data_IF_686001784325
#
_entry.id   IF_686001784325
#
_cell.length_a   1.000
_cell.length_b   1.000
_cell.length_c   1.000
_cell.angle_alpha   90.00
_cell.angle_beta   90.00
_cell.angle_gamma   90.00
#
_symmetry.space_group_name_H-M   'P 1'
#
loop_
_entity.id
_entity.type
_entity.pdbx_description
1 polymer ?
#
# COMPACT_ATOMS: atom_id res chain seq x y z
N UNK A 1 -24.06 -7.55 0.38
CA UNK A 1 -25.00 -7.99 1.45
C UNK A 1 -24.65 -7.12 3.14
N UNK A 2 -23.94 -6.86 3.46
CA UNK A 2 -23.43 -5.99 4.59
C UNK A 2 -23.79 -4.42 4.41
N UNK A 3 -23.53 -4.10 3.11
CA UNK A 3 -24.19 -2.76 3.10
C UNK A 3 -25.61 -2.79 3.03
N UNK A 4 -26.13 -3.47 2.49
CA UNK A 4 -27.71 -3.19 2.35
C UNK A 4 -28.42 -3.88 4.25
N UNK A 5 -27.80 -4.41 4.72
CA UNK A 5 -28.41 -5.13 5.96
C UNK A 5 -27.72 -3.52 6.73
N UNK A 6 -26.82 -2.74 6.61
CA UNK A 6 -26.80 -1.45 7.11
C UNK A 6 -27.49 -0.42 6.62
N UNK A 7 -28.11 -0.34 5.56
CA UNK A 7 -29.30 0.73 4.82
C UNK A 7 -30.59 0.06 5.68
N UNK A 8 -30.67 -1.21 5.69
CA UNK A 8 -32.06 -1.60 6.46
C UNK A 8 -32.09 -1.60 8.05
N UNK A 9 -31.13 -1.65 8.59
CA UNK A 9 -31.18 -1.21 10.00
C UNK A 9 -31.46 0.31 9.98
N UNK A 10 -30.38 0.80 9.37
CA UNK A 10 -30.98 2.41 9.34
C UNK A 10 -32.64 2.89 9.07
N UNK A 11 -32.90 2.22 7.74
CA UNK A 11 -34.38 2.21 7.55
C UNK A 11 -35.48 2.01 8.30
N UNK A 12 -35.18 0.71 9.58
CA UNK A 12 -35.64 0.52 10.61
C UNK A 12 -36.05 1.68 12.09
N UNK A 13 -34.24 2.60 12.10
CA UNK A 13 -34.34 2.99 12.97
C UNK A 13 -35.39 4.73 12.83
N UNK A 14 -35.23 5.27 11.86
CA UNK A 14 -36.02 6.05 10.50
C UNK A 14 -37.09 6.15 10.06
N UNK A 15 -38.01 4.98 10.22
CA UNK A 15 -39.47 4.71 10.25
C UNK A 15 -40.47 5.68 10.93
N UNK A 16 -41.36 6.66 10.40
CA UNK A 16 -42.13 7.11 11.39
C UNK A 16 -43.29 5.85 11.87
N UNK A 17 -43.07 4.96 11.85
CA UNK A 17 -44.53 3.59 12.30
C UNK A 17 -43.17 2.43 12.91
N UNK A 18 -43.01 2.09 13.81
CA UNK A 18 -42.19 0.89 14.16
C UNK A 18 -42.43 -0.15 13.21
N UNK A 19 -41.70 -0.63 12.14
CA UNK A 19 -41.84 -1.71 11.68
C UNK A 19 -41.58 -3.44 12.08
N UNK A 20 -41.81 -3.55 13.42
CA UNK A 20 -41.80 -4.57 14.01
C UNK A 20 -42.85 -4.57 14.95
N UNK A 21 -43.73 -4.67 14.68
CA UNK A 21 -44.95 -5.31 16.06
C UNK A 21 -44.27 -6.05 17.42
N UNK A 22 -43.65 -6.81 17.65
CA UNK A 22 -43.15 -7.28 18.90
C UNK A 22 -41.93 -6.75 19.24
N UNK A 23 -41.45 -5.42 18.57
CA UNK A 23 -40.36 -4.61 19.86
C UNK A 23 -41.37 -3.82 20.44
N UNK A 24 -41.66 -4.06 21.57
CA UNK A 24 -41.75 -4.01 22.86
C UNK A 24 -41.09 -3.29 23.18
N UNK A 25 -40.74 -1.69 23.45
CA UNK A 25 -40.11 -1.06 24.42
C UNK A 25 -38.30 -1.42 24.78
N UNK A 26 -37.94 -2.23 23.80
CA UNK A 26 -36.23 -2.78 23.67
C UNK A 26 -35.71 -1.39 24.41
N UNK A 27 -35.37 -1.20 25.63
CA UNK A 27 -34.39 0.05 25.97
C UNK A 27 -32.90 -0.41 25.19
N UNK A 28 -33.23 0.18 24.40
CA UNK A 28 -31.89 0.36 23.39
C UNK A 28 -31.07 0.35 23.89
N UNK A 29 -30.03 -1.01 24.12
CA UNK A 29 -28.99 -1.20 24.90
C UNK A 29 -28.19 -0.51 23.94
N UNK A 30 -27.29 0.66 25.62
CA UNK A 30 -26.55 1.26 25.34
C UNK A 30 -24.99 0.60 24.29
N UNK A 31 -24.73 -0.85 24.50
CA UNK A 31 -23.63 -1.44 24.18
C UNK A 31 -24.51 -1.90 22.69
N UNK A 32 -25.85 -2.01 22.51
CA UNK A 32 -26.15 -2.72 21.11
C UNK A 32 -25.79 -1.21 19.76
N UNK A 33 -26.02 0.05 20.54
CA UNK A 33 -25.57 1.20 19.70
C UNK A 33 -24.49 1.21 19.64
N UNK A 34 -23.78 1.35 20.64
CA UNK A 34 -22.12 1.39 20.26
C UNK A 34 -21.76 0.34 19.43
N UNK A 35 -21.74 -1.07 19.42
CA UNK A 35 -21.56 -2.16 18.85
C UNK A 35 -22.22 -1.67 17.01
N UNK A 36 -23.41 -1.21 17.08
CA UNK A 36 -23.88 -0.92 15.25
C UNK A 36 -22.60 0.01 15.09
N UNK A 37 -22.56 1.60 15.59
CA UNK A 37 -21.67 2.53 14.84
C UNK A 37 -20.22 1.92 14.78
N UNK A 38 -19.73 0.78 15.69
CA UNK A 38 -18.31 0.28 15.49
C UNK A 38 -18.30 -0.71 14.13
N UNK A 39 -19.56 -1.30 13.70
CA UNK A 39 -19.66 -2.09 12.68
C UNK A 39 -19.58 -0.97 11.55
N UNK A 40 -20.85 0.05 11.96
CA UNK A 40 -20.84 0.65 10.57
C UNK A 40 -19.55 1.28 10.01
N UNK A 41 -18.29 1.91 11.00
CA UNK A 41 -17.14 2.23 10.82
C UNK A 41 -16.29 0.94 10.07
N UNK A 42 -16.60 -0.22 10.73
CA UNK A 42 -15.84 -1.26 9.84
C UNK A 42 -16.06 -1.43 8.84
N UNK A 43 -17.20 -1.75 8.30
CA UNK A 43 -17.59 -1.53 7.04
C UNK A 43 -17.01 -0.24 6.42
N UNK A 44 -17.24 0.56 6.50
CA UNK A 44 -16.57 1.76 5.48
C UNK A 44 -15.18 1.73 5.38
N UNK A 45 -14.59 1.34 6.62
CA UNK A 45 -12.70 0.75 6.43
C UNK A 45 -12.54 -0.16 5.25
N UNK A 46 -13.67 -1.08 5.32
CA UNK A 46 -13.30 -2.59 4.65
C UNK A 46 -13.69 -1.85 3.26
N UNK A 47 -15.13 -1.24 2.76
CA UNK A 47 -15.54 -0.74 1.66
C UNK A 47 -13.63 0.12 0.63
N UNK A 48 -13.53 1.42 1.45
CA UNK A 48 -12.28 1.23 1.47
C UNK A 48 -11.72 0.84 1.02
N UNK A 49 -11.24 -0.32 1.88
CA UNK A 49 -9.78 -1.10 1.37
C UNK A 49 -10.25 -1.20 0.04
N UNK A 50 -11.04 -2.31 0.03
CA UNK A 50 -11.75 -2.96 -1.34
C UNK A 50 -11.88 -2.32 -2.57
N UNK A 51 -12.71 -1.55 -2.37
CA UNK A 51 -13.12 -0.45 -3.71
C UNK A 51 -12.21 0.81 -4.07
N UNK A 52 -11.66 1.40 -3.28
CA UNK A 52 -11.00 2.33 -3.59
C UNK A 52 -10.07 2.10 -5.01
N UNK A 53 -10.33 3.15 -5.59
CA UNK A 53 -10.15 3.39 -6.97
C UNK A 53 -10.76 2.48 -7.89
N UNK A 54 -10.41 1.37 -7.68
CA UNK A 54 -11.63 0.41 -8.48
C UNK A 54 -12.36 0.88 -9.59
N UNK A 55 -12.92 0.03 -10.56
CA UNK A 55 -14.29 0.83 -11.32
C UNK A 55 -15.38 0.84 -11.16
N UNK A 56 -15.73 -0.02 -9.88
CA UNK A 56 -16.91 0.02 -8.83
C UNK A 56 -16.70 1.44 -7.41
N UNK A 57 -17.57 2.75 -7.77
CA UNK A 57 -18.02 3.51 -7.25
C UNK A 57 -17.82 2.54 -5.88
N UNK A 58 -17.30 3.55 -4.78
CA UNK A 58 -17.13 3.13 -3.03
C UNK A 58 -18.69 3.21 -2.85
N UNK A 59 -19.46 2.21 -1.78
CA UNK A 59 -20.63 2.02 -1.62
C UNK A 59 -20.65 3.02 -0.60
N UNK A 60 -20.33 2.97 0.53
CA UNK A 60 -20.51 3.91 2.04
C UNK A 60 -19.02 5.36 1.73
N UNK A 61 -19.24 6.16 0.55
CA UNK A 61 -18.37 7.24 1.23
C UNK A 61 -18.47 7.94 1.90
N UNK A 62 -17.58 8.57 2.57
CA UNK A 62 -17.95 9.47 3.62
C UNK A 62 -18.87 10.43 3.66
N UNK A 63 -19.98 10.49 2.83
CA UNK A 63 -21.18 11.32 2.66
C UNK A 63 -22.05 10.49 2.69
N UNK A 64 -21.96 9.08 2.52
CA UNK A 64 -23.33 8.19 3.06
C UNK A 64 -23.39 7.92 4.25
N UNK A 65 -22.16 7.84 4.75
CA UNK A 65 -22.01 7.84 6.47
C UNK A 65 -22.43 9.21 6.90
N UNK A 66 -22.14 9.89 6.65
CA UNK A 66 -22.86 11.37 7.22
C UNK A 66 -24.39 11.69 7.02
N UNK A 67 -24.86 11.24 5.66
CA UNK A 67 -26.12 10.79 5.52
C UNK A 67 -27.03 9.78 6.62
N UNK A 68 -26.37 8.44 6.78
CA UNK A 68 -27.03 7.87 7.55
C UNK A 68 -26.96 8.57 8.77
N UNK A 69 -26.61 9.60 9.45
CA UNK A 69 -26.19 9.98 10.52
C UNK A 69 -25.54 9.10 11.61
N UNK A 70 -24.42 8.90 11.25
CA UNK A 70 -23.60 7.77 12.22
C UNK A 70 -22.72 8.01 12.91
N UNK A 71 -23.00 7.92 13.96
CA UNK A 71 -22.03 8.82 15.48
C UNK A 71 -20.62 8.97 15.08
N UNK A 72 -20.19 9.55 16.02
CA UNK A 72 -17.95 9.33 15.92
C UNK A 72 -17.58 7.98 16.33
N UNK A 73 -16.55 7.99 15.77
CA UNK A 73 -16.38 6.63 16.53
C UNK A 73 -15.99 6.28 18.34
N UNK A 74 -16.41 5.38 18.15
CA UNK A 74 -16.65 5.24 19.90
C UNK A 74 -14.68 4.32 20.25
N UNK A 75 -14.15 5.03 21.27
CA UNK A 75 -13.13 4.73 21.71
C UNK A 75 -13.30 3.70 22.67
N UNK A 76 -11.85 2.98 22.79
CA UNK A 76 -11.90 1.29 23.78
C UNK A 76 -12.67 1.70 25.48
N UNK A 77 -11.97 2.89 25.92
CA UNK A 77 -12.44 3.38 26.90
C UNK A 77 -14.17 3.95 27.66
N UNK A 78 -14.35 4.61 26.24
CA UNK A 78 -16.00 4.98 26.24
C UNK A 78 -16.85 3.80 26.23
N UNK A 79 -16.28 2.74 25.18
CA UNK A 79 -17.31 1.72 25.07
C UNK A 79 -17.07 0.66 26.49
N UNK A 80 -15.75 0.45 27.22
CA UNK A 80 -15.57 -0.14 28.11
C UNK A 80 -17.07 0.56 29.67
N UNK A 81 -17.12 1.57 29.02
CA UNK A 81 -17.45 2.26 30.99
C UNK A 81 -19.12 2.60 30.24
N UNK A 82 -19.41 1.95 29.18
CA UNK A 82 -21.09 2.41 28.46
C UNK A 82 -21.64 3.83 28.79
N UNK A 83 -21.02 4.61 28.92
CA UNK A 83 -20.69 6.22 28.56
C UNK A 83 -22.06 6.70 27.57
N UNK A 84 -23.05 7.44 27.43
CA UNK A 84 -24.00 8.17 27.14
C UNK A 84 -23.59 8.78 25.56
N UNK A 85 -23.31 7.81 24.46
CA UNK A 85 -22.96 7.93 22.89
C UNK A 85 -23.47 9.67 22.43
N UNK A 86 -23.12 11.29 22.35
CA UNK A 86 -23.42 12.09 21.83
C UNK A 86 -24.43 11.85 20.77
N UNK A 87 -25.47 12.47 20.21
CA UNK A 87 -26.05 12.10 19.92
C UNK A 87 -25.40 12.46 18.52
N UNK A 88 -26.17 11.58 17.35
CA UNK A 88 -25.63 12.23 15.43
C UNK A 88 -25.87 13.67 15.33
N UNK A 89 -26.23 14.74 15.61
CA UNK A 89 -26.26 16.28 16.12
C UNK A 89 -24.84 16.91 16.42
N UNK A 90 -24.36 16.39 17.15
CA UNK A 90 -23.40 16.57 18.06
C UNK A 90 -21.47 16.24 17.40
N UNK A 91 -21.81 14.94 16.31
CA UNK A 91 -21.00 14.65 15.30
C UNK A 91 -21.46 15.21 14.37
N UNK A 92 -21.80 16.40 14.04
CA UNK A 92 -21.36 17.32 12.98
C UNK A 92 -20.56 18.13 13.07
N UNK A 93 -20.19 18.41 14.69
CA UNK A 93 -18.79 19.27 14.49
C UNK A 93 -17.24 18.24 14.82
N UNK A 94 -17.26 17.22 14.47
CA UNK A 94 -15.95 16.76 14.05
C UNK A 94 -15.19 17.69 13.44
N UNK A 95 -14.92 19.22 14.40
CA UNK A 95 -13.75 19.66 14.33
C UNK A 95 -12.90 18.98 14.36
N UNK A 96 -11.23 18.99 13.77
CA UNK A 96 -10.35 18.23 13.70
C UNK A 96 -9.75 18.56 14.46
N UNK A 97 -9.69 17.86 16.37
CA UNK A 97 -9.02 18.66 17.09
C UNK A 97 -7.43 17.53 17.23
N UNK A 98 -6.91 18.93 17.35
CA UNK A 98 -5.75 18.57 17.22
C UNK A 98 -5.05 18.00 18.84
N UNK A 99 -3.83 16.76 18.64
CA UNK A 99 -3.69 16.46 19.76
C UNK A 99 -4.07 14.79 19.67
N UNK A 100 -4.88 14.04 18.62
CA UNK A 100 -5.55 12.79 19.32
C UNK A 100 -4.35 12.24 19.55
N UNK A 101 -4.49 11.14 20.76
CA UNK A 101 -3.77 10.33 21.45
C UNK A 101 -4.21 9.14 20.96
N UNK A 102 -3.55 7.96 20.84
CA UNK A 102 -3.64 6.62 20.27
C UNK A 102 -5.06 6.44 20.77
N UNK A 103 -5.55 6.66 21.96
CA UNK A 103 -6.38 6.20 22.72
C UNK A 103 -7.98 6.04 21.40
N UNK A 104 -7.92 6.98 20.52
CA UNK A 104 -8.53 7.25 19.82
C UNK A 104 -8.58 6.61 18.17
N UNK A 105 -7.95 5.70 18.28
CA UNK A 105 -7.58 4.49 17.15
C UNK A 105 -8.20 4.46 16.13
N UNK A 106 -9.69 4.04 16.47
CA UNK A 106 -10.16 4.15 15.50
C UNK A 106 -10.47 4.94 14.60
N UNK A 107 -11.16 6.63 15.36
CA UNK A 107 -11.58 7.47 14.52
C UNK A 107 -10.15 8.15 13.58
N UNK A 108 -8.90 7.84 14.38
CA UNK A 108 -7.59 7.77 13.42
C UNK A 108 -7.63 7.57 12.10
N UNK A 109 -8.10 5.95 12.23
CA UNK A 109 -8.21 4.98 11.28
C UNK A 109 -9.14 5.28 10.16
N UNK A 110 -10.56 6.06 10.48
CA UNK A 110 -11.50 6.15 9.90
C UNK A 110 -11.10 7.54 8.77
N UNK A 111 -10.42 8.65 9.53
CA UNK A 111 -9.68 9.52 8.71
C UNK A 111 -8.97 9.09 7.75
N UNK A 112 -7.91 8.08 7.90
CA UNK A 112 -6.39 7.79 7.58
C UNK A 112 -7.29 6.96 5.90
N UNK A 113 -8.43 6.20 6.03
CA UNK A 113 -8.85 4.89 5.12
C UNK A 113 -9.51 5.93 4.32
N UNK A 114 -9.86 6.85 4.78
CA UNK A 114 -10.88 7.96 3.89
C UNK A 114 -10.22 8.79 3.06
N UNK A 115 -9.16 8.87 3.32
CA UNK A 115 -7.72 9.68 2.64
C UNK A 115 -7.73 8.76 1.83
N UNK A 116 -6.51 7.76 2.41
CA UNK A 116 -6.13 6.45 1.41
C UNK A 116 -7.07 6.21 0.46
N UNK A 117 -8.71 6.22 0.37
CA UNK A 117 -9.17 5.88 -0.75
C UNK A 117 -9.79 6.96 -1.46
N UNK A 118 -9.30 8.32 -1.39
CA UNK A 118 -9.21 9.08 -2.63
C UNK A 118 -7.85 9.67 -3.17
N UNK A 119 -6.71 9.25 -1.90
CA UNK A 119 -5.73 8.86 -3.14
C UNK A 119 -5.45 8.09 -3.74
N UNK A 120 -5.92 6.50 -3.83
CA UNK A 120 -6.01 5.30 -4.56
C UNK A 120 -6.82 5.88 -5.29
N UNK A 121 -7.83 6.44 -5.44
CA UNK A 121 -8.87 6.86 -6.18
C UNK A 121 -7.68 7.53 -7.60
N UNK A 122 -6.94 8.52 -6.86
CA UNK A 122 -6.29 9.20 -8.07
C UNK A 122 -5.72 7.98 -8.64
N UNK A 123 -4.25 7.46 -7.85
CA UNK A 123 -3.85 6.80 -8.29
C UNK A 123 -4.44 5.39 -9.11
N UNK A 124 -5.39 5.43 -9.12
CA UNK A 124 -6.19 3.76 -10.26
C UNK A 124 -6.50 4.76 -11.59
N UNK A 125 -6.80 5.94 -11.27
CA UNK A 125 -7.63 7.02 -12.15
C UNK A 125 -6.59 7.19 -13.12
N UNK A 126 -5.73 6.34 -13.61
CA UNK A 126 -4.20 6.19 -14.04
C UNK A 126 -3.23 7.29 -13.30
N UNK A 127 -3.87 8.15 -12.28
CA UNK A 127 -2.32 8.34 -11.71
C UNK A 127 -1.98 9.93 -12.57
N UNK A 128 -0.65 9.86 -12.84
CA UNK A 128 0.49 10.47 -13.29
C UNK A 128 0.19 10.58 -15.78
N UNK A 129 -0.55 9.25 -15.68
CA UNK A 129 -0.71 9.13 -16.96
C UNK A 129 -1.94 9.52 -17.26
N UNK A 130 -2.87 9.87 -16.83
CA UNK A 130 -4.30 10.44 -16.45
C UNK A 130 -3.95 11.45 -17.91
N UNK A 131 -5.00 12.28 -18.44
CA UNK A 131 -4.83 13.16 -19.89
C UNK A 131 -4.45 14.51 -18.94
N UNK A 132 -3.70 15.11 -19.17
CA UNK A 132 -3.54 16.59 -19.14
C UNK A 132 -2.86 16.00 -17.61
N UNK A 133 -2.42 15.15 -16.64
CA UNK A 133 -1.44 15.00 -15.41
C UNK A 133 -0.10 15.82 -15.58
N UNK A 134 0.48 15.60 -16.79
CA UNK A 134 1.71 15.53 -16.73
C UNK A 134 1.83 17.19 -17.74
N UNK A 135 0.97 18.29 -17.70
CA UNK A 135 1.10 19.69 -17.78
C UNK A 135 1.68 20.21 -16.75
N UNK A 136 2.25 21.55 -16.72
CA UNK A 136 3.20 21.61 -16.04
C UNK A 136 1.93 22.25 -14.55
N UNK A 137 1.22 23.08 -14.70
CA UNK A 137 0.11 22.67 -13.69
C UNK A 137 -0.35 21.43 -12.92
N UNK A 138 0.09 20.58 -13.48
CA UNK A 138 -0.23 19.50 -12.80
C UNK A 138 0.78 18.76 -12.21
N UNK A 139 1.58 18.66 -12.74
CA UNK A 139 3.13 18.75 -12.04
C UNK A 139 3.38 18.31 -10.91
N UNK A 140 3.76 17.49 -9.93
CA UNK A 140 3.47 16.80 -8.36
C UNK A 140 3.96 18.09 -7.86
N UNK A 141 5.07 19.16 -7.60
CA UNK A 141 5.78 19.72 -6.93
C UNK A 141 4.79 21.03 -7.61
N UNK A 142 3.98 20.88 -8.17
CA UNK A 142 3.02 22.35 -7.77
C UNK A 142 1.87 22.00 -7.17
N UNK A 143 1.70 22.83 -6.21
CA UNK A 143 0.82 22.88 -4.85
C UNK A 143 -0.54 22.79 -5.14
N UNK A 144 -1.11 23.24 -6.30
CA UNK A 144 -2.67 22.67 -6.79
C UNK A 144 -2.73 21.24 -7.24
N UNK A 145 -1.63 21.40 -7.82
CA UNK A 145 -1.67 19.64 -8.21
C UNK A 145 -2.72 18.58 -7.36
N UNK A 146 -3.90 17.91 -8.22
CA UNK A 146 -3.88 16.60 -7.63
C UNK A 146 -3.03 16.12 -6.35
N UNK A 147 -1.62 15.55 -7.19
CA UNK A 147 -0.82 14.75 -6.42
C UNK A 147 -0.91 15.57 -5.28
N UNK A 148 -0.06 17.09 -5.04
CA UNK A 148 0.70 17.95 -4.36
C UNK A 148 -0.75 18.06 -3.13
N UNK A 149 -2.31 18.25 -3.85
CA UNK A 149 -3.13 18.09 -2.66
C UNK A 149 -3.33 16.76 -1.91
N UNK A 150 -3.01 15.58 -2.49
CA UNK A 150 -3.28 14.42 -1.94
C UNK A 150 -2.04 14.08 -0.71
N UNK A 151 -0.96 14.87 -0.70
CA UNK A 151 0.34 14.48 0.03
C UNK A 151 -0.05 15.36 0.79
N UNK A 152 -0.63 16.53 0.68
CA UNK A 152 -0.53 17.72 1.94
C UNK A 152 -1.80 17.11 2.79
N UNK A 153 -2.94 16.57 2.13
CA UNK A 153 -4.10 15.80 2.96
C UNK A 153 -3.90 14.95 4.43
N UNK A 154 -2.52 14.12 3.63
CA UNK A 154 -2.07 12.96 3.66
C UNK A 154 -0.99 13.09 5.21
N UNK A 155 -0.55 14.65 5.20
CA UNK A 155 0.56 14.99 5.75
C UNK A 155 0.13 15.88 6.94
N UNK A 156 -1.27 16.23 7.07
CA UNK A 156 -2.50 16.80 7.39
C UNK A 156 -2.63 15.61 8.49
N UNK A 157 -3.54 14.69 8.29
CA UNK A 157 -3.73 13.60 9.13
C UNK A 157 -2.73 13.22 9.82
N UNK A 158 -1.13 13.12 9.12
CA UNK A 158 -0.44 12.65 10.23
C UNK A 158 -0.16 13.84 11.60
N UNK A 159 0.07 14.92 11.03
CA UNK A 159 0.33 16.09 11.81
C UNK A 159 -1.27 16.25 13.41
N UNK A 160 -2.19 15.82 12.89
CA UNK A 160 -3.50 15.69 13.75
C UNK A 160 -2.90 15.06 15.01
N UNK A 161 -1.86 14.19 14.65
CA UNK A 161 -1.21 13.42 16.11
C UNK A 161 -0.57 13.90 16.77
N UNK A 162 0.01 13.37 18.02
CA UNK A 162 1.14 14.11 19.02
C UNK A 162 2.31 13.40 18.05
N UNK A 163 3.41 14.00 18.08
CA UNK A 163 4.45 13.85 17.48
C UNK A 163 5.46 12.50 18.11
N UNK A 164 5.08 12.16 19.17
CA UNK A 164 5.55 10.99 20.13
C UNK A 164 4.78 10.05 19.54
N UNK A 165 3.70 9.69 18.69
CA UNK A 165 2.96 8.89 17.72
C UNK A 165 3.69 8.19 16.56
N UNK A 166 4.58 8.97 16.46
CA UNK A 166 5.21 8.81 14.56
C UNK A 166 6.34 7.79 14.58
N UNK A 167 5.82 6.75 13.90
CA UNK A 167 7.17 5.89 13.39
C UNK A 167 8.01 6.50 12.70
N UNK A 168 9.26 6.56 12.53
CA UNK A 168 10.26 5.73 13.80
C UNK A 168 10.57 6.34 15.13
N UNK A 169 10.53 7.89 15.69
CA UNK A 169 10.53 7.95 16.62
C UNK A 169 9.78 7.31 17.48
N UNK A 170 8.57 6.84 17.53
CA UNK A 170 8.09 6.00 18.34
C UNK A 170 8.05 4.70 18.53
N UNK A 171 8.55 4.09 19.52
CA UNK A 171 7.94 2.36 19.57
C UNK A 171 7.33 1.73 19.71
N UNK A 172 7.34 0.38 18.68
CA UNK A 172 6.18 -0.24 18.90
C UNK A 172 5.72 -1.06 19.94
N UNK A 173 6.99 -1.53 20.67
CA UNK A 173 7.19 -2.32 22.34
C UNK A 173 6.46 -0.99 22.90
N UNK A 174 6.51 -0.12 22.89
CA UNK A 174 5.80 0.91 24.35
C UNK A 174 4.24 1.16 23.42
N UNK A 175 3.92 1.01 22.29
CA UNK A 175 2.72 0.80 21.84
C UNK A 175 1.91 -0.46 22.34
N UNK A 176 2.35 -1.26 21.94
CA UNK A 176 2.23 -3.07 22.51
C UNK A 176 2.25 -2.96 23.91
N UNK A 177 3.26 -2.21 24.89
CA UNK A 177 3.05 -2.41 26.29
C UNK A 177 1.72 -1.91 26.80
N UNK A 178 1.39 -0.36 26.21
CA UNK A 178 0.40 -0.12 26.44
C UNK A 178 -1.47 -0.67 25.96
N UNK A 179 -1.13 -1.53 25.16
CA UNK A 179 -2.49 -2.54 24.84
C UNK A 179 -2.88 -1.57 23.49
N UNK A 180 -2.02 -1.00 22.58
CA UNK A 180 -2.19 0.23 21.40
C UNK A 180 -1.75 -0.63 20.27
N UNK A 181 -0.85 -1.64 20.38
CA UNK A 181 -0.01 -2.17 19.31
C UNK A 181 -0.55 -1.95 17.51
N UNK A 182 -1.40 -2.81 17.99
CA UNK A 182 -2.76 -2.78 16.44
C UNK A 182 -3.20 -1.54 15.91
N UNK A 183 -3.23 -0.99 16.74
CA UNK A 183 -3.96 0.53 16.40
C UNK A 183 -2.20 1.60 15.92
N UNK A 184 -1.75 1.22 16.49
CA UNK A 184 -0.19 2.00 16.45
C UNK A 184 0.45 1.53 14.83
N UNK A 185 0.73 0.21 15.01
CA UNK A 185 1.21 -0.20 13.64
C UNK A 185 0.47 -0.45 12.58
N UNK A 186 -1.41 -0.43 12.20
CA UNK A 186 -2.18 -0.13 11.69
C UNK A 186 -2.31 1.17 11.02
N UNK A 187 -1.80 2.31 11.45
CA UNK A 187 -1.86 3.66 11.58
C UNK A 187 -0.61 3.77 10.90
N UNK A 188 0.29 3.68 11.04
CA UNK A 188 1.74 3.73 10.88
C UNK A 188 2.03 3.32 9.30
N UNK A 189 1.64 1.88 9.14
CA UNK A 189 1.59 1.36 8.00
C UNK A 189 0.55 1.93 6.67
N UNK A 190 -0.28 2.10 7.59
CA UNK A 190 -1.62 3.09 6.43
C UNK A 190 -0.34 4.78 5.68
N UNK A 191 -0.28 5.10 6.54
CA UNK A 191 0.60 6.45 6.42
C UNK A 191 1.99 5.93 5.14
N UNK A 192 2.39 5.19 5.96
CA UNK A 192 4.04 4.72 4.77
C UNK A 192 3.56 4.19 3.54
N UNK A 193 2.56 3.06 3.56
CA UNK A 193 2.03 2.70 2.53
C UNK A 193 0.98 3.66 1.83
N UNK A 194 0.09 4.54 1.89
CA UNK A 194 -0.14 5.73 0.86
C UNK A 194 1.17 6.52 0.01
N UNK A 195 2.18 7.12 1.23
CA UNK A 195 3.23 7.36 0.31
C UNK A 195 4.12 6.75 -0.64
N UNK A 196 4.11 5.60 -0.60
CA UNK A 196 4.69 4.59 -1.33
C UNK A 196 3.71 4.66 -2.51
N UNK A 197 2.31 4.81 -2.69
CA UNK A 197 1.44 4.51 -3.55
C UNK A 197 1.40 5.99 -4.52
N UNK A 198 1.39 7.15 -3.78
CA UNK A 198 1.57 8.47 -4.65
C UNK A 198 2.89 8.33 -5.11
N UNK A 199 4.23 8.02 -5.00
CA UNK A 199 5.35 8.48 -4.79
C UNK A 199 6.24 7.41 -6.32
N UNK A 200 5.68 6.02 -6.33
CA UNK A 200 6.32 4.89 -7.35
C UNK A 200 5.99 5.16 -8.47
N UNK A 201 5.02 5.86 -9.25
CA UNK A 201 5.23 6.39 -10.31
C UNK A 201 5.56 7.31 -11.03
N UNK A 202 6.42 8.11 -10.32
CA UNK A 202 7.14 9.16 -10.60
C UNK A 202 9.11 8.51 -10.20
N UNK A 203 8.82 7.05 -10.23
CA UNK A 203 10.57 7.03 -10.71
C UNK A 203 10.39 5.85 -11.97
N UNK A 204 11.57 6.13 -12.81
CA UNK A 204 11.82 5.04 -14.08
C UNK A 204 11.41 3.78 -13.48
N UNK A 205 10.85 3.12 -14.79
CA UNK A 205 10.46 1.77 -14.08
C UNK A 205 11.17 0.46 -14.19
N UNK A 206 12.34 0.72 -15.39
CA UNK A 206 13.31 0.24 -16.08
C UNK A 206 14.39 1.53 -16.39
N UNK A 207 15.26 1.45 -14.60
CA UNK A 207 16.37 2.49 -15.55
C UNK A 207 17.51 2.08 -15.83
N UNK A 208 19.09 2.08 -15.78
CA UNK A 208 19.92 1.35 -15.79
C UNK A 208 20.84 1.44 -14.73
N UNK A 209 21.63 0.13 -14.64
CA UNK A 209 21.95 0.52 -13.29
C UNK A 209 23.09 1.43 -12.71
N UNK A 210 23.47 2.50 -14.32
CA UNK A 210 23.93 3.87 -13.65
C UNK A 210 23.00 4.87 -13.36
N UNK A 211 21.84 4.82 -13.65
CA UNK A 211 20.85 5.38 -13.20
C UNK A 211 21.13 6.36 -11.84
N UNK A 212 21.00 7.88 -11.31
CA UNK A 212 20.03 8.21 -10.72
C UNK A 212 19.06 8.56 -10.13
N UNK A 213 18.55 9.02 -9.02
CA UNK A 213 17.09 9.82 -8.97
C UNK A 213 16.80 10.71 -9.95
N UNK A 214 15.62 10.57 -10.31
CA UNK A 214 15.18 10.92 -11.93
C UNK A 214 13.96 10.73 -12.12
N UNK A 215 13.18 11.49 -13.02
CA UNK A 215 11.99 11.38 -13.21
C UNK A 215 11.56 9.85 -13.94
N UNK A 216 10.70 9.61 -14.36
CA UNK A 216 9.97 8.73 -15.56
C UNK A 216 10.36 8.72 -16.50
N UNK A 217 10.34 7.67 -17.36
CA UNK A 217 11.18 7.68 -18.62
C UNK A 217 10.57 7.08 -19.47
N UNK A 218 9.52 6.44 -18.96
CA UNK A 218 8.09 6.25 -19.81
C UNK A 218 7.21 7.54 -20.36
N UNK A 219 6.46 7.45 -21.41
CA UNK A 219 5.47 8.56 -21.90
C UNK A 219 4.00 8.08 -21.02
N UNK A 220 3.34 8.65 -20.84
CA UNK A 220 3.70 10.68 -20.90
C UNK A 220 4.84 11.04 -20.25
N UNK A 221 5.86 11.72 -20.53
CA UNK A 221 6.38 12.51 -19.59
C UNK A 221 5.87 13.83 -19.32
N UNK A 222 6.76 14.07 -17.95
CA UNK A 222 6.44 15.58 -17.43
C UNK A 222 6.58 16.91 -18.29
N UNK A 223 5.85 17.93 -18.94
CA UNK A 223 5.88 19.34 -19.56
C UNK A 223 6.69 19.82 -18.39
N UNK A 224 7.08 19.53 -17.12
CA UNK A 224 7.49 20.87 -16.75
C UNK A 224 9.42 20.36 -16.00
N UNK A 225 9.71 21.28 -15.78
CA UNK A 225 11.15 20.43 -15.04
C UNK A 225 11.34 20.46 -13.70
N UNK A 226 11.76 19.77 -13.24
CA UNK A 226 11.21 19.59 -11.37
C UNK A 226 12.30 20.22 -11.13
N UNK A 227 11.90 21.16 -9.49
CA UNK A 227 12.96 21.68 -8.76
C UNK A 227 14.29 20.56 -8.45
N UNK A 228 15.05 21.67 -7.96
CA UNK A 228 16.31 20.66 -7.68
C UNK A 228 16.01 20.04 -6.47
N UNK A 229 16.59 19.02 -6.10
CA UNK A 229 16.75 17.66 -5.49
C UNK A 229 15.03 17.32 -5.01
N UNK A 230 14.08 16.99 -6.19
CA UNK A 230 12.75 16.66 -5.76
C UNK A 230 12.80 14.93 -6.10
N UNK A 231 13.62 14.68 -6.77
CA UNK A 231 13.59 13.15 -7.65
C UNK A 231 14.69 12.80 -6.57
N UNK A 232 16.04 13.15 -5.83
CA UNK A 232 16.21 12.68 -4.81
C UNK A 232 15.19 12.30 -3.54
N UNK A 233 14.81 13.43 -3.25
CA UNK A 233 13.83 13.71 -2.17
C UNK A 233 12.46 12.45 -2.53
N UNK A 234 12.27 12.11 -3.35
CA UNK A 234 11.24 11.20 -3.77
C UNK A 234 11.56 9.75 -3.82
N UNK A 235 13.08 9.40 -4.45
CA UNK A 235 13.62 8.49 -4.19
C UNK A 235 13.75 8.46 -2.64
N UNK A 236 14.27 8.91 -1.64
CA UNK A 236 14.48 9.01 -0.29
C UNK A 236 12.97 8.48 0.75
N UNK A 237 12.12 9.33 0.49
CA UNK A 237 10.64 9.12 0.56
C UNK A 237 10.25 8.15 0.82
N UNK A 238 10.59 7.25 -0.83
CA UNK A 238 9.75 6.19 -1.53
C UNK A 238 10.23 5.35 -0.59
N UNK A 239 11.40 4.92 -0.73
CA UNK A 239 12.55 3.60 -0.58
C UNK A 239 12.31 3.66 1.56
N UNK A 240 12.77 4.53 2.07
CA UNK A 240 12.76 4.68 3.63
C UNK A 240 11.38 4.28 3.88
N UNK A 241 9.93 4.73 3.34
CA UNK A 241 9.24 4.20 3.96
C UNK A 241 8.55 2.71 3.40
N UNK A 242 9.12 2.11 2.65
CA UNK A 242 8.94 0.63 2.21
C UNK A 242 10.22 -0.30 3.62
N UNK A 243 10.93 0.37 4.12
CA UNK A 243 11.74 -0.11 5.09
C UNK A 243 10.92 -0.35 6.31
N UNK A 244 10.14 1.34 6.60
CA UNK A 244 9.60 1.72 7.52
C UNK A 244 8.37 0.70 7.82
N UNK A 245 7.80 -0.31 6.72
CA UNK A 245 6.73 -0.99 6.71
C UNK A 245 7.00 -2.32 6.96
N UNK A 246 8.41 -2.87 6.33
CA UNK A 246 8.98 -3.99 6.70
C UNK A 246 9.30 -3.90 8.72
N UNK A 247 10.29 -3.24 8.58
CA UNK A 247 10.17 -2.82 10.42
C UNK A 247 9.28 -2.98 10.93
N UNK A 248 8.54 -1.99 10.91
CA UNK A 248 6.87 -2.24 11.23
C UNK A 248 6.16 -3.79 12.09
N UNK A 249 5.85 -4.09 10.78
CA UNK A 249 5.72 -5.19 10.57
C UNK A 249 6.42 -6.14 11.79
N UNK A 250 7.83 -6.27 11.31
CA UNK A 250 8.75 -7.24 11.87
C UNK A 250 8.91 -7.09 13.66
N UNK A 251 8.65 -5.61 13.75
CA UNK A 251 8.86 -5.31 15.60
C UNK A 251 7.63 -5.65 16.32
N UNK A 252 6.54 -5.58 15.27
CA UNK A 252 5.31 -6.24 15.83
C UNK A 252 5.15 -7.34 16.29
N UNK A 253 5.62 -8.11 14.89
CA UNK A 253 5.77 -9.86 14.93
C UNK A 253 6.32 -10.22 16.22
N UNK A 254 7.54 -9.72 16.17
CA UNK A 254 8.18 -9.33 17.57
C UNK A 254 7.46 -9.47 19.21
N UNK A 255 7.10 -8.53 19.09
CA UNK A 255 6.48 -8.17 20.15
C UNK A 255 4.65 -8.99 20.50
N UNK A 256 4.79 -10.03 19.43
CA UNK A 256 3.28 -10.52 19.86
C UNK A 256 2.37 -9.87 18.69
N UNK A 257 2.30 -9.24 18.44
CA UNK A 257 1.63 -8.48 17.45
C UNK A 257 1.20 -8.82 15.98
N UNK A 258 0.58 -9.80 15.45
CA UNK A 258 0.68 -10.40 14.43
C UNK A 258 -0.81 -10.10 13.80
N UNK A 259 -0.51 -9.09 12.29
CA UNK A 259 -1.79 -8.16 11.79
C UNK A 259 -1.61 -9.55 10.84
N UNK A 260 -2.37 -10.36 10.63
CA UNK A 260 -3.26 -11.00 9.84
C UNK A 260 -3.90 -10.72 8.89
N UNK A 261 -3.84 -9.82 8.82
CA UNK A 261 -5.23 -8.64 7.20
C UNK A 261 -4.98 -8.71 6.14
N UNK A 262 -5.64 -8.80 5.31
CA UNK A 262 -5.07 -8.28 4.02
C UNK A 262 -4.27 -7.10 3.70
N UNK A 263 -5.23 -5.89 4.39
CA UNK A 263 -4.85 -4.72 4.38
C UNK A 263 -3.17 -5.03 5.04
N UNK A 264 -2.39 -5.04 5.74
CA UNK A 264 -1.22 -5.58 5.96
C UNK A 264 -0.31 -6.63 5.07
N UNK A 265 -1.25 -7.16 4.72
CA UNK A 265 -0.23 -8.37 3.55
C UNK A 265 -0.01 -7.36 2.25
N UNK A 266 -1.01 -6.18 2.19
CA UNK A 266 -0.61 -5.47 0.85
C UNK A 266 -0.17 -4.79 1.25
N UNK A 267 0.22 -3.68 2.25
CA UNK A 267 1.49 -3.30 2.87
C UNK A 267 2.86 -3.85 2.80
N UNK A 268 2.57 -5.19 3.02
CA UNK A 268 4.11 -5.71 3.24
C UNK A 268 4.27 -6.27 1.43
N UNK A 269 3.52 -6.16 1.04
CA UNK A 269 4.03 -6.40 -0.89
C UNK A 269 4.22 -5.01 -1.41
N UNK A 270 3.18 -4.54 -1.30
CA UNK A 270 3.95 -2.94 -1.43
C UNK A 270 5.43 -2.40 -1.08
N UNK A 271 5.82 -2.44 0.42
CA UNK A 271 6.98 -2.25 0.94
C UNK A 271 7.94 -3.45 0.14
N UNK A 272 7.40 -4.90 -0.05
CA UNK A 272 8.61 -5.92 -0.49
C UNK A 272 8.71 -5.57 -2.09
N UNK A 273 7.92 -5.49 -3.02
CA UNK A 273 8.15 -5.07 -3.90
C UNK A 273 8.87 -3.54 -4.67
N UNK A 274 8.31 -2.37 -3.80
CA UNK A 274 9.93 -1.42 -3.51
C UNK A 274 11.45 -1.56 -3.07
N UNK A 275 11.52 -2.61 -2.19
CA UNK A 275 12.42 -2.88 -1.85
C UNK A 275 13.23 -4.14 -2.69
N UNK A 276 12.60 -4.86 -3.75
CA UNK A 276 12.94 -5.89 -4.80
C UNK A 276 14.07 -4.56 -6.12
N UNK A 277 13.17 -3.66 -5.96
CA UNK A 277 14.25 -2.50 -6.56
C UNK A 277 15.33 -2.77 -6.51
N UNK A 278 15.93 -2.38 -5.31
CA UNK A 278 17.37 -1.17 -4.73
C UNK A 278 18.41 -2.34 -5.16
N UNK A 279 18.41 -3.51 -4.71
CA UNK A 279 19.59 -4.78 -5.05
C UNK A 279 19.79 -4.09 -6.74
N UNK A 280 19.08 -4.29 -7.65
CA UNK A 280 19.10 -3.96 -8.87
C UNK A 280 19.76 -3.03 -9.28
N UNK A 281 19.18 -1.71 -9.03
CA UNK A 281 19.75 -0.41 -9.36
C UNK A 281 19.82 0.77 -8.00
N UNK A 282 21.39 0.46 -7.35
CA UNK A 282 21.02 0.96 -6.02
C UNK A 282 21.62 2.11 -6.04
N UNK A 283 21.95 3.13 -7.16
CA UNK A 283 21.82 4.61 -7.44
C UNK A 283 20.54 5.23 -7.45
N UNK A 284 19.75 4.82 -7.85
CA UNK A 284 18.60 5.26 -7.83
C UNK A 284 17.62 5.21 -6.60
N UNK A 285 18.38 5.28 -5.46
CA UNK A 285 18.69 5.49 -4.13
C UNK A 285 19.79 5.65 -3.49
N UNK A 286 20.71 6.20 -4.14
CA UNK A 286 21.93 6.21 -3.50
C UNK A 286 22.52 5.78 -2.51
N UNK A 287 22.44 4.57 -2.51
CA UNK A 287 22.78 3.17 -1.47
C UNK A 287 22.53 3.56 -0.24
N UNK A 288 21.11 4.05 0.06
CA UNK A 288 20.82 4.47 1.30
C UNK A 288 19.81 3.46 2.45
N UNK A 289 19.56 2.46 1.49
CA UNK A 289 18.82 1.24 2.17
C UNK A 289 19.60 0.01 1.70
N UNK A 290 20.72 0.07 2.38
CA UNK A 290 21.82 -1.21 2.50
C UNK A 290 21.13 -2.98 2.99
N UNK A 291 20.15 -2.44 3.81
CA UNK A 291 19.03 -4.16 4.50
C UNK A 291 18.00 -3.71 3.27
N UNK A 292 17.50 -3.37 2.05
CA UNK A 292 16.44 -3.79 1.42
C UNK A 292 16.24 -5.37 0.84
N UNK A 293 17.69 -5.57 0.86
CA UNK A 293 17.59 -7.37 0.74
C UNK A 293 16.75 -7.78 1.91
N UNK A 294 17.11 -7.55 3.09
CA UNK A 294 16.23 -8.00 4.44
C UNK A 294 14.97 -7.98 4.18
N UNK A 295 14.51 -6.52 4.11
CA UNK A 295 13.35 -6.52 4.55
C UNK A 295 12.67 -7.09 2.91
N UNK A 296 12.94 -6.88 2.04
CA UNK A 296 11.87 -8.15 1.28
C UNK A 296 12.01 -9.26 1.52
N UNK A 297 13.17 -10.05 2.19
CA UNK A 297 13.04 -11.74 2.71
C UNK A 297 12.14 -11.44 3.64
N UNK A 298 11.86 -10.77 4.53
CA UNK A 298 11.25 -10.67 5.45
C UNK A 298 9.72 -10.33 4.89
N UNK A 299 9.16 -9.60 4.34
CA UNK A 299 8.25 -9.12 3.40
C UNK A 299 7.54 -10.55 2.56
N UNK A 300 8.49 -11.52 2.44
CA UNK A 300 8.07 -12.85 1.79
C UNK A 300 7.76 -13.81 2.47
N UNK A 301 8.26 -13.46 3.51
CA UNK A 301 7.91 -14.72 4.54
C UNK A 301 6.58 -14.26 5.43
N UNK A 302 6.33 -13.03 5.57
CA UNK A 302 5.30 -12.38 6.12
C UNK A 302 4.33 -12.33 5.22
N UNK A 303 4.27 -12.25 3.74
CA UNK A 303 3.10 -12.88 3.03
C UNK A 303 3.03 -14.64 3.04
N UNK A 304 3.82 -15.68 3.36
CA UNK A 304 3.70 -16.52 3.36
C UNK A 304 3.12 -17.11 4.65
N UNK A 305 2.64 -16.59 5.44
CA UNK A 305 2.01 -16.85 6.57
C UNK A 305 0.87 -16.23 6.36
N UNK A 306 0.58 -15.22 5.40
CA UNK A 306 -0.78 -14.69 5.06
C UNK A 306 -1.15 -15.57 4.38
N UNK A 307 -0.63 -15.92 3.48
CA UNK A 307 -1.47 -17.33 2.12
C UNK A 307 -1.97 -18.37 3.09
N UNK A 308 -1.17 -18.42 4.42
CA UNK A 308 -2.35 -19.66 5.17
C UNK A 308 -3.57 -19.32 6.08
N UNK A 309 -3.60 -18.03 5.57
CA UNK A 309 -4.98 -17.74 5.99
C UNK A 309 -5.81 -16.89 4.73
N UNK A 310 -5.21 -16.32 3.92
CA UNK A 310 -6.01 -15.47 3.17
C UNK A 310 -4.90 -15.79 1.50
N UNK A 311 -5.66 -16.74 0.60
CA UNK A 311 -5.28 -17.08 -0.43
C UNK A 311 -4.74 -15.90 -1.67
N UNK A 312 -5.15 -14.64 -1.28
CA UNK A 312 -4.80 -13.67 -2.70
C UNK A 312 -3.66 -13.42 -1.99
N UNK A 313 -2.53 -13.44 -1.10
CA UNK A 313 -1.43 -13.45 -0.85
C UNK A 313 -0.14 -14.36 -1.87
N UNK A 314 -0.83 -15.41 -2.48
CA UNK A 314 0.01 -16.14 -3.15
C UNK A 314 0.25 -15.17 -5.10
N UNK A 315 -0.73 -14.75 -5.25
CA UNK A 315 -0.63 -13.62 -6.37
C UNK A 315 0.19 -12.25 -6.04
N UNK A 316 0.39 -12.09 -4.55
CA UNK A 316 1.25 -10.97 -3.87
C UNK A 316 2.65 -11.44 -4.77
N UNK A 317 3.03 -12.91 -3.71
CA UNK A 317 4.11 -13.30 -3.75
C UNK A 317 4.70 -13.28 -5.11
N UNK A 318 4.00 -14.05 -6.06
CA UNK A 318 4.53 -14.27 -7.20
C UNK A 318 4.61 -12.74 -8.10
N UNK A 319 3.55 -11.74 -7.89
CA UNK A 319 4.22 -10.68 -8.83
C UNK A 319 5.08 -9.97 -8.29
N UNK A 320 5.74 -9.87 -6.88
CA UNK A 320 6.89 -9.58 -6.25
C UNK A 320 8.11 -10.35 -6.96
N UNK A 321 8.09 -11.57 -7.28
CA UNK A 321 8.98 -12.68 -7.92
C UNK A 321 9.24 -12.05 -9.10
N UNK A 322 8.05 -11.87 -10.03
CA UNK A 322 8.28 -11.61 -11.64
C UNK A 322 8.60 -10.26 -11.71
N UNK A 323 8.35 -9.38 -10.81
CA UNK A 323 9.02 -7.86 -10.99
C UNK A 323 10.54 -7.73 -10.61
N UNK A 324 11.16 -8.82 -9.73
CA UNK A 324 12.50 -8.64 -9.44
C UNK A 324 12.98 -9.46 -10.34
N UNK A 325 12.71 -10.56 -11.01
CA UNK A 325 13.25 -10.88 -12.44
C UNK A 325 13.19 -10.07 -13.27
N UNK A 326 12.64 -9.60 -13.76
CA UNK A 326 12.17 -8.45 -14.75
C UNK A 326 13.72 -6.92 -14.26
N UNK A 327 13.21 -6.79 -12.89
CA UNK A 327 14.37 -5.67 -12.84
C UNK A 327 16.03 -5.87 -13.10
N UNK A 328 16.02 -7.23 -12.53
CA UNK A 328 17.54 -8.31 -12.72
C UNK A 328 17.78 -8.19 -14.32
N UNK A 329 16.89 -8.94 -14.90
CA UNK A 329 17.08 -9.22 -16.50
C UNK A 329 16.91 -7.87 -17.16
N UNK A 330 16.67 -6.86 -16.69
CA UNK A 330 16.59 -5.48 -16.87
C UNK A 330 18.34 -4.91 -16.92
N UNK A 331 18.53 -4.70 -16.09
CA UNK A 331 19.75 -4.11 -14.91
C UNK A 331 21.00 -5.31 -15.57
N UNK A 332 20.83 -6.37 -16.04
CA UNK A 332 21.99 -7.24 -16.76
C UNK A 332 22.00 -7.38 -17.97
N UNK A 333 21.06 -7.11 -18.96
CA UNK A 333 20.71 -6.74 -20.12
C UNK A 333 20.43 -5.91 -21.01
N UNK A 334 20.52 -5.14 -21.73
CA UNK A 334 20.67 -4.26 -22.65
C UNK A 334 19.01 -4.23 -23.22
N UNK A 335 18.48 -5.62 -23.54
CA UNK A 335 17.48 -5.82 -23.88
C UNK A 335 16.05 -5.14 -23.45
N UNK A 336 15.80 -5.05 -22.45
CA UNK A 336 14.59 -4.27 -22.05
C UNK A 336 14.99 -2.92 -21.54
N UNK A 337 16.19 -2.26 -22.48
CA UNK A 337 16.38 -0.37 -22.68
C UNK A 337 15.25 -0.13 -23.08
N UNK A 338 14.63 0.49 -22.87
CA UNK A 338 13.53 2.02 -23.28
C UNK A 338 12.29 0.92 -23.44
N UNK A 339 12.03 -0.06 -23.04
CA UNK A 339 10.66 -0.61 -22.31
C UNK A 339 10.13 0.39 -21.40
N UNK A 340 8.57 0.37 -21.57
CA UNK A 340 7.85 1.20 -20.05
C UNK A 340 6.90 -0.03 -20.01
N UNK A 341 6.63 1.21 -18.78
CA UNK A 341 4.97 0.32 -18.07
C UNK A 341 3.91 -0.55 -18.64
N UNK A 342 3.59 0.21 -20.56
CA UNK A 342 2.92 -0.37 -21.46
C UNK A 342 3.50 -1.82 -22.19
N UNK A 343 4.95 -2.07 -21.96
CA UNK A 343 4.71 -3.54 -22.70
C UNK A 343 4.63 -4.58 -21.43
N UNK A 344 4.71 -4.10 -20.36
CA UNK A 344 4.03 -5.24 -19.11
C UNK A 344 2.70 -4.66 -18.57
N UNK A 345 1.75 -4.55 -19.30
CA UNK A 345 0.67 -4.48 -18.69
C UNK A 345 0.10 -5.35 -17.54
N UNK A 346 -0.04 -6.60 -17.87
CA UNK A 346 -0.03 -7.14 -16.50
C UNK A 346 0.15 -7.43 -15.23
N UNK A 347 1.54 -7.29 -15.17
CA UNK A 347 2.44 -6.88 -14.10
C UNK A 347 2.18 -5.25 -13.93
N UNK A 348 1.85 -4.82 -14.15
CA UNK A 348 1.53 -3.32 -13.79
C UNK A 348 0.70 -3.23 -13.35
N UNK A 349 -0.87 -3.89 -14.27
CA UNK A 349 -1.99 -3.52 -12.86
C UNK A 349 -2.34 -4.49 -11.95
N UNK A 350 -1.43 -5.50 -12.15
CA UNK A 350 -0.98 -6.50 -10.67
C UNK A 350 -0.32 -5.56 -9.19
N UNK A 351 0.53 -4.47 -9.79
CA UNK A 351 1.36 -3.71 -8.62
C UNK A 351 0.29 -2.55 -8.13
N UNK A 352 -0.86 -2.33 -8.76
CA UNK A 352 -1.74 -1.16 -8.24
C UNK A 352 -3.11 -1.86 -7.76
N UNK A 353 -3.55 -3.24 -8.14
CA UNK A 353 -4.85 -3.71 -7.58
C UNK A 353 -4.47 -4.65 -6.46
N UNK A 354 -5.37 -3.69 -5.22
CA UNK A 354 -5.47 -4.55 -3.71
C UNK A 354 -5.86 -6.09 -4.09
N UNK A 355 -6.81 -6.51 -4.86
CA UNK A 355 -7.46 -7.75 -5.18
C UNK A 355 -6.90 -8.72 -6.45
N UNK A 356 -5.32 -8.64 -6.27
CA UNK A 356 -4.40 -9.10 -6.91
C UNK A 356 -4.95 -10.57 -7.71
N UNK A 357 -5.28 -10.70 -8.52
CA UNK A 357 -5.31 -12.49 -9.31
C UNK A 357 -4.16 -12.70 -9.35
N UNK A 358 -3.78 -13.96 -9.44
CA UNK A 358 -2.36 -14.72 -9.95
C UNK A 358 -2.47 -14.19 -11.54
N UNK A 359 -1.60 -13.46 -11.71
CA UNK A 359 -1.02 -13.39 -13.21
C UNK A 359 0.29 -13.82 -13.72
N UNK A 360 0.92 -14.58 -12.91
CA UNK A 360 2.25 -15.10 -13.22
C UNK A 360 2.44 -15.33 -14.54
N UNK A 361 1.95 -16.82 -14.98
CA UNK A 361 1.90 -16.76 -16.65
C UNK A 361 1.49 -15.78 -17.42
N UNK A 362 0.66 -14.92 -17.24
CA UNK A 362 1.16 -13.86 -18.39
C UNK A 362 2.02 -12.56 -18.28
N UNK A 363 2.67 -12.91 -16.81
CA UNK A 363 4.46 -11.69 -16.37
C UNK A 363 5.13 -12.49 -17.19
N UNK A 364 5.13 -13.79 -17.09
CA UNK A 364 6.17 -14.65 -17.83
C UNK A 364 5.95 -14.81 -19.23
N UNK A 365 4.99 -14.47 -19.82
CA UNK A 365 4.76 -14.53 -21.33
C UNK A 365 5.16 -13.23 -21.79
N UNK A 366 4.88 -12.22 -20.86
CA UNK A 366 5.36 -10.54 -21.37
C UNK A 366 6.81 -10.47 -20.77
N UNK A 367 7.31 -10.74 -20.49
CA UNK A 367 8.69 -11.02 -20.71
C UNK A 367 9.60 -11.60 -21.69
N UNK A 368 8.76 -13.41 -21.84
CA UNK A 368 9.31 -14.12 -22.83
C UNK A 368 9.42 -13.57 -24.18
N UNK A 369 8.26 -13.02 -24.63
CA UNK A 369 7.98 -11.99 -25.98
C UNK A 369 8.75 -11.11 -26.03
N UNK A 370 9.48 -10.28 -24.88
CA UNK A 370 10.75 -9.62 -25.30
C UNK A 370 11.84 -9.87 -25.44
N UNK A 371 12.35 -11.32 -25.15
CA UNK A 371 13.60 -12.08 -25.67
C UNK A 371 13.54 -12.51 -26.83
N UNK A 372 12.23 -13.49 -27.13
CA UNK A 372 11.68 -13.75 -28.53
C UNK A 372 11.91 -12.91 -29.93
N UNK A 373 10.97 -11.70 -29.56
CA UNK A 373 11.17 -10.43 -30.62
C UNK A 373 12.57 -9.81 -31.23
N UNK A 374 13.46 -9.94 -30.07
CA UNK A 374 14.63 -9.46 -30.35
C UNK A 374 15.82 -10.64 -31.25
N UNK A 375 15.36 -11.95 -30.94
CA UNK A 375 15.99 -13.23 -31.00
C UNK A 375 15.68 -13.13 -32.74
N UNK A 376 14.16 -12.96 -33.00
CA UNK A 376 13.77 -12.80 -34.61
C UNK A 376 13.80 -12.11 -35.45
N UNK A 377 14.56 -10.68 -34.92
CA UNK A 377 15.15 -9.79 -36.03
C UNK A 377 15.97 -9.72 -36.37
N UNK A 378 17.08 -10.47 -35.43
CA UNK A 378 18.48 -11.26 -36.22
C UNK A 378 18.23 -12.07 -37.02
N UNK A 379 18.03 -12.18 -38.30
CA UNK A 379 18.50 -12.69 -39.41
C UNK A 379 19.30 -13.55 -39.57
N UNK A 380 19.47 -14.65 -39.74
CA UNK A 380 20.55 -15.81 -40.34
C UNK A 380 21.40 -15.68 -41.39
N UNK A 381 22.28 -14.53 -41.52
CA UNK A 381 23.31 -14.15 -42.66
C UNK A 381 24.44 -13.94 -42.39
N UNK A 382 25.67 -14.64 -41.77
CA UNK A 382 26.89 -13.63 -41.57
C UNK A 382 27.57 -14.61 -40.12
N UNK A 383 27.90 -15.21 -40.05
CA UNK A 383 29.32 -15.64 -39.72
C UNK A 383 28.76 -16.85 -38.72
N UNK A 384 29.52 -18.33 -39.24
CA UNK A 384 29.27 -19.41 -38.22
C UNK A 384 30.98 -18.68 -37.39
N UNK A 385 30.37 -18.43 -36.02
CA UNK A 385 31.29 -18.55 -34.85
C UNK A 385 30.31 -18.95 -33.84
N UNK A 386 30.98 -20.27 -33.45
CA UNK A 386 30.45 -20.77 -32.81
C UNK A 386 30.56 -20.11 -31.15
N UNK A 387 29.55 -19.02 -30.83
CA UNK A 387 29.88 -18.77 -29.62
C UNK A 387 29.10 -19.65 -28.67
N UNK A 388 29.52 -20.31 -27.72
CA UNK A 388 28.66 -21.25 -26.44
C UNK A 388 27.88 -20.34 -25.63
N UNK A 389 27.25 -19.96 -25.46
CA UNK A 389 26.43 -19.04 -24.95
C UNK A 389 26.06 -19.78 -23.80
N UNK A 390 26.98 -19.86 -22.90
CA UNK A 390 27.29 -20.51 -21.19
C UNK A 390 26.57 -19.85 -20.39
N UNK A 391 25.55 -19.26 -20.92
CA UNK A 391 24.81 -17.94 -20.06
C UNK A 391 24.08 -19.51 -18.65
N UNK A 392 24.92 -19.57 -17.44
CA UNK A 392 24.41 -20.28 -16.25
C UNK A 392 22.24 -19.97 -16.35
N UNK A 393 21.90 -21.16 -16.21
CA UNK A 393 20.16 -21.39 -16.19
C UNK A 393 19.39 -19.65 -15.16
N UNK A 394 19.12 -19.08 -15.85
CA UNK A 394 18.54 -17.89 -15.23
C UNK A 394 17.89 -17.78 -13.88
N UNK A 395 17.48 -19.05 -13.78
CA UNK A 395 16.27 -19.72 -12.90
C UNK A 395 16.78 -20.35 -11.75
N UNK A 396 17.64 -20.71 -11.99
CA UNK A 396 18.98 -21.59 -10.98
C UNK A 396 19.45 -20.14 -10.36
N UNK A 397 20.05 -19.26 -10.71
CA UNK A 397 20.35 -18.02 -10.09
C UNK A 397 19.62 -17.00 -8.87
N UNK A 398 18.19 -17.09 -9.22
CA UNK A 398 17.11 -16.37 -8.99
C UNK A 398 16.82 -17.62 -7.17
N UNK A 399 17.04 -18.93 -7.47
CA UNK A 399 17.02 -19.56 -6.37
C UNK A 399 17.71 -19.80 -5.80
N UNK A 400 19.29 -19.78 -6.33
CA UNK A 400 19.89 -19.38 -5.17
C UNK A 400 20.45 -18.36 -4.56
N UNK A 401 19.91 -17.16 -5.29
CA UNK A 401 20.06 -15.79 -4.01
C UNK A 401 18.53 -15.91 -3.43
N UNK A 402 17.77 -16.47 -3.85
CA UNK A 402 16.36 -16.40 -2.60
C UNK A 402 16.80 -17.27 -1.54
N UNK A 403 17.72 -18.84 -2.12
CA UNK A 403 17.82 -19.35 -1.28
C UNK A 403 19.32 -19.20 0.06
N UNK A 404 20.35 -18.17 -0.65
CA UNK A 404 21.25 -17.41 -0.14
C UNK A 404 20.64 -16.72 0.98
N UNK A 405 20.15 -16.10 0.25
CA UNK A 405 19.43 -14.93 1.24
C UNK A 405 18.61 -15.38 2.68
N UNK A 406 18.00 -16.85 2.11
CA UNK A 406 16.93 -17.41 3.44
C UNK A 406 18.07 -18.32 3.93
N UNK A 407 19.10 -18.44 3.56
CA UNK A 407 20.19 -19.56 4.59
C UNK A 407 20.88 -18.34 4.94
N UNK A 408 21.86 -17.18 4.71
CA UNK A 408 22.56 -15.99 5.56
C UNK A 408 21.66 -15.69 6.89
N UNK A 409 19.85 -16.29 6.85
CA UNK A 409 19.38 -16.15 8.32
C UNK A 409 19.56 -17.47 9.18
N UNK A 410 20.18 -18.42 8.76
CA UNK A 410 20.26 -19.41 9.81
C UNK A 410 21.68 -19.83 10.49
N UNK A 411 21.98 -19.05 10.28
CA UNK A 411 23.74 -18.56 10.85
C UNK A 411 23.93 -17.71 12.02
N UNK A 412 22.65 -17.01 11.91
CA UNK A 412 22.77 -16.62 13.60
C UNK A 412 22.17 -17.24 15.00
N UNK A 413 23.23 -18.46 14.74
CA UNK A 413 22.56 -19.02 16.03
C UNK A 413 23.05 -18.50 17.71
N UNK A 414 22.75 -19.06 18.61
CA UNK A 414 23.17 -17.93 19.35
C UNK A 414 24.46 -17.61 20.05
N UNK A 415 24.96 -16.77 20.26
CA UNK A 415 26.75 -16.19 21.19
C UNK A 415 27.29 -15.42 19.97
N UNK A 416 27.02 -14.28 20.17
CA UNK A 416 27.49 -12.87 20.32
C UNK A 416 26.52 -11.73 20.52
#
# INVERSE_FOLDING_TARGET
>A
MAIRMMQALYSMRTAPYSLDPTSNDQVHDRYSQAIEVKTYWACFIIDCMVNAGTYNPPMLPMSEMKKLRVGRPVNALEYALGQDHPDASAASKVEVSQGLGIARGCEILVHGFNIWSQLMTFVFNDGRKAPGMCAPRNCPWVSSSPWANALSQLQAWRAMREANTHYPTASVVMYVTLGYGEAFVCISVLYHVSIIMLRREYLPFLPTPESFPSGPTDPPLLEAEAPENWWEENARQLFQSAEYIARLLEESSECGVHLMTPFAGFCAFSAGYICAYVPWFPSMNLGRSPDAGKCLSFCLKYLEEIKKVWSIAEGWINTIEHASLLSRRAATTGRYRGMSRADFNDLHQSLHEFRVVDRSEQHMKEMNGVEQAIDTSRDPMGDAATITDDSPDTNVLLESFLHEVNSNMHEQGPWS
#
